data_IF_831411639866
#
_entry.id   IF_831411639866
#
_cell.length_a   1.000
_cell.length_b   1.000
_cell.length_c   1.000
_cell.angle_alpha   90.00
_cell.angle_beta   90.00
_cell.angle_gamma   90.00
#
_symmetry.space_group_name_H-M   'P 1'
#
loop_
_entity.id
_entity.type
_entity.pdbx_description
1 polymer ?
#
# COMPACT_ATOMS: atom_id res chain seq x y z
N UNK A 1 13.55 -8.01 -14.08
CA UNK A 1 13.26 -7.93 -12.58
C UNK A 1 11.90 -8.26 -11.99
N UNK A 2 12.07 -8.71 -11.07
CA UNK A 2 10.91 -9.60 -10.46
C UNK A 2 10.07 -8.85 -9.52
N UNK A 3 8.93 -8.68 -9.82
CA UNK A 3 8.31 -7.71 -8.56
C UNK A 3 7.63 -8.04 -7.44
N UNK A 4 7.73 -7.88 -6.56
CA UNK A 4 6.55 -8.61 -5.50
C UNK A 4 5.78 -8.09 -4.98
N UNK A 5 5.15 -8.88 -4.57
CA UNK A 5 3.47 -8.66 -3.64
C UNK A 5 3.61 -8.28 -2.62
N UNK A 6 3.12 -7.87 -2.41
CA UNK A 6 2.42 -6.86 -0.56
C UNK A 6 1.15 -7.01 -0.08
N UNK A 7 1.43 -8.14 0.96
CA UNK A 7 -0.27 -8.34 1.29
C UNK A 7 -0.69 -7.87 2.59
N UNK A 8 -1.69 -7.10 2.50
CA UNK A 8 -1.94 -6.34 3.95
C UNK A 8 -3.14 -6.95 4.68
N UNK A 9 -2.82 -7.27 5.80
CA UNK A 9 -4.10 -7.66 6.79
C UNK A 9 -4.63 -7.53 7.91
N UNK A 10 -3.87 -6.16 8.22
CA UNK A 10 -4.15 -5.65 9.18
C UNK A 10 -4.21 -4.36 9.14
N UNK A 11 -4.36 -3.17 10.19
CA UNK A 11 -4.86 -1.86 10.05
C UNK A 11 -3.65 -1.24 9.39
N UNK A 12 -3.36 -0.42 8.31
CA UNK A 12 -2.56 0.15 8.16
C UNK A 12 -2.84 1.38 7.86
N UNK A 13 -1.32 2.55 7.42
CA UNK A 13 -1.09 3.91 6.60
C UNK A 13 -1.01 3.63 5.23
N UNK A 14 -0.90 3.77 4.43
CA UNK A 14 -0.16 3.75 3.09
C UNK A 14 -0.16 5.01 2.84
N UNK A 15 1.28 5.74 2.27
CA UNK A 15 1.37 6.80 1.80
C UNK A 15 2.40 6.80 1.13
N UNK A 16 2.68 7.75 0.10
CA UNK A 16 3.99 8.07 -0.85
C UNK A 16 4.53 9.05 -0.41
N UNK A 17 6.12 8.51 -0.44
CA UNK A 17 7.36 10.22 -0.42
C UNK A 17 8.16 9.55 -1.36
N UNK A 18 9.01 10.16 -1.79
CA UNK A 18 10.47 9.95 -2.65
C UNK A 18 10.11 9.10 -3.49
N UNK A 19 9.21 8.38 -4.41
CA UNK A 19 9.04 7.39 -5.10
C UNK A 19 8.87 6.36 -4.28
N UNK A 20 8.52 6.29 -2.77
CA UNK A 20 8.96 5.08 -2.11
C UNK A 20 7.12 5.01 -1.39
N UNK A 21 6.40 3.78 -1.27
CA UNK A 21 5.70 3.57 -0.16
C UNK A 21 5.74 3.25 1.41
N UNK A 22 5.65 4.43 1.68
CA UNK A 22 5.58 3.99 3.14
C UNK A 22 4.38 3.57 3.84
N UNK A 23 4.68 2.94 4.78
CA UNK A 23 3.53 1.81 5.51
C UNK A 23 3.72 1.84 6.88
N UNK A 24 2.88 2.61 7.16
CA UNK A 24 2.68 3.21 8.77
C UNK A 24 1.63 2.03 9.62
N UNK A 25 2.50 1.25 11.07
CA UNK A 25 1.53 0.74 11.60
C UNK A 25 0.71 1.28 12.51
N UNK A 26 -0.36 1.70 12.85
CA UNK A 26 -0.85 2.74 14.06
C UNK A 26 -1.35 1.90 14.93
N UNK A 27 -0.65 0.79 15.30
CA UNK A 27 -1.02 0.38 16.80
C UNK A 27 0.15 0.39 17.78
N UNK A 28 1.29 0.23 16.61
CA UNK A 28 2.55 0.50 17.10
C UNK A 28 2.33 1.98 17.81
N UNK A 29 2.29 3.29 16.71
CA UNK A 29 2.68 4.18 17.19
C UNK A 29 1.55 4.76 17.87
N UNK A 30 0.31 4.01 18.48
CA UNK A 30 -0.33 4.53 19.27
C UNK A 30 0.08 3.54 21.08
N UNK A 31 1.21 3.02 20.76
CA UNK A 31 1.70 2.75 22.42
C UNK A 31 2.37 3.77 23.00
N UNK A 32 2.08 4.01 23.62
CA UNK A 32 2.86 5.36 24.09
C UNK A 32 4.39 4.80 25.26
N UNK A 33 3.65 3.77 25.63
CA UNK A 33 5.19 3.00 26.27
C UNK A 33 6.57 2.45 25.78
N UNK A 34 5.76 2.38 24.34
CA UNK A 34 7.20 2.13 23.47
C UNK A 34 8.55 3.12 23.43
N UNK A 35 9.80 2.83 23.44
CA UNK A 35 10.94 4.06 23.10
C UNK A 35 10.61 3.85 22.02
N UNK A 36 11.20 5.16 21.80
CA UNK A 36 11.52 6.15 20.65
C UNK A 36 11.64 5.42 19.77
N UNK A 37 12.88 4.55 19.61
CA UNK A 37 13.61 3.50 18.74
C UNK A 37 12.04 2.85 18.36
N UNK A 38 11.76 2.38 19.10
CA UNK A 38 10.28 0.95 18.44
C UNK A 38 9.67 2.00 17.57
N UNK A 39 9.09 3.61 18.24
CA UNK A 39 8.33 3.95 17.36
C UNK A 39 8.81 3.92 15.82
N UNK A 40 10.27 4.23 15.72
CA UNK A 40 10.37 4.45 14.67
C UNK A 40 10.56 3.37 13.42
N UNK A 41 10.39 2.25 14.06
CA UNK A 41 10.29 0.75 13.49
C UNK A 41 8.84 0.70 12.76
N UNK A 42 7.97 1.50 13.42
CA UNK A 42 6.58 1.51 12.91
C UNK A 42 6.12 1.22 11.46
N UNK A 43 7.31 2.32 11.06
CA UNK A 43 7.58 2.76 9.74
C UNK A 43 8.47 2.04 8.96
N UNK A 44 7.99 1.36 7.37
CA UNK A 44 8.42 0.85 6.70
C UNK A 44 8.40 1.56 5.33
N UNK A 45 9.61 1.81 4.42
CA UNK A 45 9.46 1.54 2.91
C UNK A 45 9.87 0.58 2.25
N UNK A 46 9.81 0.78 0.74
CA UNK A 46 9.39 -0.03 -0.40
C UNK A 46 9.11 1.00 -1.23
N UNK A 47 10.55 0.43 -2.52
CA UNK A 47 10.34 1.39 -3.86
C UNK A 47 9.01 0.75 -4.44
N UNK A 48 8.58 1.84 -4.63
CA UNK A 48 7.25 1.56 -5.82
C UNK A 48 7.81 0.55 -7.32
N UNK A 49 8.61 1.08 -7.48
CA UNK A 49 9.07 0.44 -8.57
C UNK A 49 9.15 -1.32 -8.66
N UNK A 50 9.55 -2.10 -7.24
CA UNK A 50 9.92 -3.15 -6.89
C UNK A 50 8.07 -3.85 -6.29
N UNK A 51 7.20 -3.23 -6.56
CA UNK A 51 5.59 -3.96 -6.01
C UNK A 51 5.06 -4.12 -7.27
N UNK A 52 4.79 -5.26 -7.60
CA UNK A 52 3.86 -5.57 -9.16
C UNK A 52 2.04 -6.04 -8.25
N UNK A 53 2.30 -5.96 -7.25
CA UNK A 53 0.90 -6.43 -6.80
C UNK A 53 0.32 -6.11 -5.24
N UNK A 54 -0.52 -5.24 -4.67
CA UNK A 54 -0.96 -5.14 -3.50
C UNK A 54 -2.47 -5.34 -3.16
N UNK A 55 -2.23 -6.30 -2.20
CA UNK A 55 -3.81 -6.96 -1.35
C UNK A 55 -4.22 -6.23 -0.78
N UNK A 56 -5.23 -5.58 -0.30
CA UNK A 56 -5.88 -4.73 1.16
C UNK A 56 -7.00 -5.92 1.22
N UNK A 57 -6.69 -6.09 2.22
CA UNK A 57 -7.51 -6.85 3.01
C UNK A 57 -7.68 -6.64 4.36
N UNK A 58 -7.86 -5.56 4.56
CA UNK A 58 -8.73 -5.29 6.16
C UNK A 58 -9.49 -3.81 5.47
N UNK A 59 -10.30 -4.11 6.58
CA UNK A 59 -11.12 -2.55 6.09
C UNK A 59 -10.93 -1.43 6.95
N UNK A 60 -9.79 -1.60 7.67
CA UNK A 60 -9.06 0.11 8.10
C UNK A 60 -7.76 0.19 7.35
N UNK A 61 -7.58 -0.16 6.35
CA UNK A 61 -6.12 0.31 5.72
C UNK A 61 -6.35 1.54 5.34
N UNK A 62 -5.89 2.64 5.56
CA UNK A 62 -6.17 4.54 4.89
C UNK A 62 -4.82 4.23 3.75
N UNK A 63 -5.24 4.66 2.61
CA UNK A 63 -4.25 4.75 1.39
C UNK A 63 -4.66 6.10 0.45
N UNK A 64 -3.01 6.63 0.66
CA UNK A 64 -4.01 8.23 -0.30
C UNK A 64 -3.78 7.96 -1.80
N UNK A 65 -4.29 8.93 -2.17
CA UNK A 65 -4.71 8.75 -3.61
C UNK A 65 -3.31 9.09 -4.62
N UNK A 66 -2.45 9.77 -3.78
CA UNK A 66 -1.29 9.53 -4.93
C UNK A 66 -0.12 8.11 -4.74
N UNK A 67 -0.47 7.62 -3.93
CA UNK A 67 -0.09 6.34 -3.75
C UNK A 67 -0.70 5.22 -4.70
N UNK A 68 -2.40 5.22 -5.25
CA UNK A 68 -2.65 4.56 -6.28
C UNK A 68 -2.38 5.08 -6.84
N UNK A 69 -2.30 6.35 -7.30
CA UNK A 69 -1.46 6.71 -8.45
C UNK A 69 -0.20 6.27 -8.94
N UNK A 70 0.87 6.12 -8.39
CA UNK A 70 2.66 5.94 -8.60
C UNK A 70 1.95 4.62 -8.57
N UNK A 71 1.44 3.67 -8.01
CA UNK A 71 1.49 1.92 -7.92
C UNK A 71 0.36 1.70 -9.62
N UNK A 72 -0.39 2.61 -9.61
CA UNK A 72 -0.52 2.15 -11.25
C UNK A 72 0.16 2.87 -12.36
N UNK A 73 0.67 4.07 -12.04
CA UNK A 73 1.64 3.83 -13.33
C UNK A 73 2.67 3.37 -12.71
N UNK A 74 2.80 2.47 -11.89
CA UNK A 74 4.22 1.38 -12.05
C UNK A 74 3.46 -0.05 -12.72
N UNK A 75 1.94 -0.21 -13.35
CA UNK A 75 1.70 -1.55 -13.50
C UNK A 75 1.63 -2.63 -12.43
N UNK A 76 1.51 -1.57 -11.59
CA UNK A 76 1.08 -2.70 -10.02
C UNK A 76 -0.45 -2.82 -10.26
N UNK A 77 -1.00 -3.66 -10.02
CA UNK A 77 -2.72 -4.16 -9.69
C UNK A 77 -2.57 -3.76 -7.99
N UNK A 78 -3.93 -3.74 -7.60
CA UNK A 78 -4.09 -3.59 -6.42
C UNK A 78 -5.85 -4.02 -6.31
N UNK A 79 -5.59 -4.89 -5.31
CA UNK A 79 -7.11 -6.03 -5.55
C UNK A 79 -7.11 -5.51 -3.87
N UNK A 80 -8.43 -5.14 -3.63
CA UNK A 80 -9.20 -4.87 -2.43
C UNK A 80 -10.06 -6.11 -2.16
N UNK A 81 -10.41 -6.40 -0.75
CA UNK A 81 -11.01 -7.94 -0.30
C UNK A 81 -12.22 -7.58 0.64
N UNK A 82 -12.97 -8.38 0.52
CA UNK A 82 -14.25 -8.27 1.52
C UNK A 82 -13.69 -8.66 3.09
N UNK A 83 -14.68 -8.61 3.93
CA UNK A 83 -14.54 -9.32 5.36
C UNK A 83 -14.41 -10.75 5.29
N UNK A 84 -14.46 -11.36 4.61
CA UNK A 84 -14.13 -12.66 4.30
C UNK A 84 -12.84 -13.22 3.48
N UNK A 85 -12.46 -12.07 3.43
CA UNK A 85 -10.77 -11.87 2.40
C UNK A 85 -10.98 -12.82 1.31
N UNK A 86 -12.28 -12.35 0.92
CA UNK A 86 -12.31 -12.61 -0.93
C UNK A 86 -12.26 -11.48 -1.35
N UNK A 87 -11.46 -11.21 -2.95
CA UNK A 87 -11.10 -10.60 -3.62
C UNK A 87 -12.95 -9.63 -4.15
N UNK A 88 -12.95 -8.56 -4.33
CA UNK A 88 -14.23 -7.78 -4.58
C UNK A 88 -14.24 -6.66 -5.57
N UNK A 89 -12.65 -6.28 -5.45
CA UNK A 89 -12.01 -4.82 -6.46
C UNK A 89 -10.63 -5.31 -6.68
N UNK A 90 -10.90 -4.77 -7.86
CA UNK A 90 -9.60 -4.86 -8.67
C UNK A 90 -9.49 -3.33 -9.35
N UNK A 91 -7.82 -2.81 -9.25
CA UNK A 91 -7.47 -1.66 -9.82
C UNK A 91 -6.25 -1.84 -10.71
N UNK A 92 -5.98 -1.56 -11.69
CA UNK A 92 -5.15 -1.33 -12.79
C UNK A 92 -5.05 -0.45 -13.87
N UNK A 93 -3.63 -0.29 -14.31
CA UNK A 93 -3.42 0.35 -14.96
C UNK A 93 -4.68 0.73 -16.02
N UNK A 94 -4.83 1.75 -16.00
CA UNK A 94 -5.92 2.10 -17.92
C UNK A 94 -4.78 2.77 -18.85
N UNK A 95 -5.21 1.89 -19.69
CA UNK A 95 -3.97 2.19 -20.83
C UNK A 95 -5.03 3.39 -21.72
N UNK A 96 -4.34 4.78 -21.67
CA UNK A 96 -5.37 5.98 -21.91
C UNK A 96 -5.11 5.84 -23.52
N UNK A 97 -5.76 5.71 -24.75
CA UNK A 97 -5.65 6.06 -25.73
C UNK A 97 -6.25 7.25 -26.39
N UNK A 98 -4.97 8.03 -26.51
CA UNK A 98 -5.23 9.37 -26.77
C UNK A 98 -5.40 9.53 -28.65
N UNK A 99 -7.08 9.69 -29.02
CA UNK A 99 -6.87 9.68 -30.13
C UNK A 99 -7.06 11.30 -31.07
N UNK A 100 -6.63 12.01 -29.65
CA UNK A 100 -7.02 13.57 -30.50
C UNK A 100 -5.52 13.80 -31.26
#
# INVERSE_FOLDING_TARGET
MIKKTLYFGNPIYLSLKNAQLVIKLPEVVKNETLTGGFKQKAEVTKPIEDIGVVVLDNKQITITSGVLEALLENNCAIITCDSKSMPVGLMSFVWQYNSE
#
